data_IF_499791679966
#
_entry.id   IF_499791679966
#
_cell.length_a   1.000
_cell.length_b   1.000
_cell.length_c   1.000
_cell.angle_alpha   90.00
_cell.angle_beta   90.00
_cell.angle_gamma   90.00
#
_symmetry.space_group_name_H-M   'P 1'
#
loop_
_entity.id
_entity.type
_entity.pdbx_description
1 polymer ?
#
# COMPACT_ATOMS: atom_id res chain seq x y z
N UNK A 1 4.47 -57.97 75.59
CA UNK A 1 4.90 -56.86 74.70
C UNK A 1 3.82 -56.78 73.16
N UNK A 2 3.53 -55.72 72.63
CA UNK A 2 3.07 -55.06 71.57
C UNK A 2 2.27 -54.14 71.68
N UNK A 3 2.71 -52.80 71.70
CA UNK A 3 2.03 -51.72 71.16
C UNK A 3 3.04 -50.77 69.91
N UNK A 4 2.64 -50.83 68.61
CA UNK A 4 2.68 -49.96 67.85
C UNK A 4 1.77 -49.34 67.55
N UNK A 5 0.98 -48.19 67.22
CA UNK A 5 -0.35 -47.73 66.82
C UNK A 5 0.16 -47.11 65.15
N UNK A 6 -0.94 -46.62 64.73
CA UNK A 6 -0.75 -45.43 63.53
C UNK A 6 -0.82 -46.12 62.04
N UNK A 7 -2.34 -46.64 61.77
CA UNK A 7 -2.62 -45.02 60.43
C UNK A 7 -4.27 -45.93 60.57
N UNK A 8 -4.91 -44.78 60.25
CA UNK A 8 -6.19 -44.34 59.64
C UNK A 8 -6.37 -42.86 59.44
N UNK A 9 -7.22 -42.26 58.05
CA UNK A 9 -7.43 -42.74 57.05
C UNK A 9 -7.60 -41.88 55.59
N UNK A 10 -6.45 -42.27 55.02
CA UNK A 10 -5.78 -41.71 53.63
C UNK A 10 -6.88 -42.24 52.60
N UNK A 11 -8.73 -42.24 52.69
CA UNK A 11 -9.64 -42.99 52.13
C UNK A 11 -10.76 -42.33 51.07
N UNK A 12 -11.28 -41.15 51.98
CA UNK A 12 -12.18 -40.12 51.82
C UNK A 12 -11.87 -38.98 51.48
N UNK A 13 -10.76 -38.22 51.20
CA UNK A 13 -10.00 -37.05 50.59
C UNK A 13 -10.45 -36.98 49.24
N UNK A 14 -10.08 -38.17 48.24
CA UNK A 14 -9.48 -38.43 46.77
C UNK A 14 -10.61 -38.64 46.29
N UNK A 15 -11.96 -38.99 46.71
CA UNK A 15 -13.46 -39.14 46.08
C UNK A 15 -14.57 -37.31 46.06
N UNK A 16 -13.69 -36.78 47.03
CA UNK A 16 -14.29 -35.28 46.98
C UNK A 16 -13.84 -34.53 46.54
N UNK A 17 -12.60 -34.52 46.00
CA UNK A 17 -11.51 -33.94 45.13
C UNK A 17 -11.90 -33.98 43.91
N UNK A 18 -12.04 -35.59 43.53
CA UNK A 18 -12.60 -36.01 42.07
C UNK A 18 -14.06 -35.46 41.76
N UNK A 19 -14.67 -35.13 42.61
CA UNK A 19 -16.13 -34.66 42.39
C UNK A 19 -16.13 -32.75 42.01
N UNK A 20 -15.49 -32.59 42.83
CA UNK A 20 -14.97 -30.57 42.45
C UNK A 20 -14.21 -30.21 41.20
N UNK A 21 -13.52 -31.29 40.52
CA UNK A 21 -12.94 -31.57 39.76
C UNK A 21 -14.11 -31.13 37.93
N UNK A 22 -14.78 -32.32 38.43
CA UNK A 22 -16.55 -32.77 37.82
C UNK A 22 -16.97 -31.64 37.20
N UNK A 23 -17.45 -31.22 38.73
CA UNK A 23 -17.92 -30.04 38.76
C UNK A 23 -17.57 -28.40 38.49
N UNK A 24 -16.21 -27.92 38.63
CA UNK A 24 -15.28 -26.96 37.97
C UNK A 24 -15.38 -27.42 36.84
N UNK A 25 -15.11 -28.67 36.53
CA UNK A 25 -14.92 -28.99 34.68
C UNK A 25 -16.20 -28.63 33.91
N UNK A 26 -17.04 -28.84 34.76
CA UNK A 26 -18.72 -29.25 33.63
C UNK A 26 -19.40 -27.87 33.27
N UNK A 27 -18.81 -26.07 33.64
CA UNK A 27 -19.62 -24.75 33.70
C UNK A 27 -18.38 -24.00 32.86
N UNK A 28 -17.57 -24.53 32.09
CA UNK A 28 -17.16 -23.79 30.91
C UNK A 28 -16.93 -24.57 29.99
N UNK A 29 -18.05 -25.35 29.20
CA UNK A 29 -18.35 -25.15 27.82
C UNK A 29 -18.71 -23.92 27.34
N UNK A 30 -17.75 -23.10 26.93
CA UNK A 30 -17.74 -22.14 25.90
C UNK A 30 -18.55 -22.84 24.83
N UNK A 31 -19.32 -22.53 24.82
CA UNK A 31 -20.71 -22.59 23.20
C UNK A 31 -19.56 -21.62 22.60
N UNK A 32 -18.89 -22.24 21.72
CA UNK A 32 -18.53 -21.61 20.65
C UNK A 32 -19.71 -21.55 19.63
N UNK A 33 -20.61 -20.68 19.58
CA UNK A 33 -21.21 -20.77 18.34
C UNK A 33 -20.69 -20.83 17.60
N UNK A 34 -20.53 -21.63 16.40
CA UNK A 34 -19.69 -21.56 15.20
C UNK A 34 -20.29 -20.39 14.33
N UNK A 35 -19.74 -19.23 14.10
CA UNK A 35 -19.95 -18.72 12.86
C UNK A 35 -20.72 -18.94 11.65
N UNK A 36 -21.60 -18.22 11.13
CA UNK A 36 -22.75 -18.38 10.34
C UNK A 36 -22.33 -18.39 8.96
N UNK A 37 -21.71 -19.05 7.96
CA UNK A 37 -21.45 -19.19 6.90
C UNK A 37 -22.22 -18.49 5.46
N UNK A 38 -22.28 -18.05 4.58
CA UNK A 38 -22.83 -17.77 3.39
C UNK A 38 -22.32 -18.08 2.23
N UNK A 39 -22.82 -18.62 1.06
CA UNK A 39 -21.68 -18.24 0.00
C UNK A 39 -22.51 -17.17 -1.32
N UNK A 40 -21.56 -16.77 -1.82
CA UNK A 40 -22.44 -15.64 -2.50
C UNK A 40 -21.03 -15.19 -3.81
N UNK A 41 -21.56 -16.09 -4.94
CA UNK A 41 -20.60 -16.19 -6.18
C UNK A 41 -19.49 -16.95 -6.10
N UNK A 42 -18.68 -16.75 -5.97
CA UNK A 42 -17.59 -17.34 -5.81
C UNK A 42 -16.58 -17.25 -4.66
N UNK A 43 -17.75 -16.55 -3.60
CA UNK A 43 -16.81 -16.42 -2.13
C UNK A 43 -17.71 -16.84 -0.97
N UNK A 44 -16.64 -17.52 -0.03
CA UNK A 44 -17.73 -17.71 1.15
C UNK A 44 -17.62 -16.61 2.54
N UNK A 45 -18.36 -16.18 2.78
CA UNK A 45 -18.44 -15.02 3.78
C UNK A 45 -19.08 -15.89 5.35
N UNK A 46 -18.04 -15.51 6.42
CA UNK A 46 -18.71 -15.98 7.56
C UNK A 46 -18.84 -14.73 8.71
N UNK A 47 -20.05 -14.60 9.75
CA UNK A 47 -20.07 -13.78 10.14
C UNK A 47 -20.84 -14.68 12.00
N UNK A 48 -20.22 -14.05 12.71
CA UNK A 48 -20.94 -14.47 13.99
C UNK A 48 -21.96 -14.24 14.35
N UNK A 49 -23.10 -13.24 13.72
CA UNK A 49 -24.21 -13.58 13.17
C UNK A 49 -24.82 -13.14 12.17
N UNK A 50 -26.01 -13.24 11.90
CA UNK A 50 -27.12 -14.02 10.32
C UNK A 50 -28.26 -12.78 10.87
N UNK A 51 -28.39 -11.66 9.96
CA UNK A 51 -29.94 -11.09 9.93
C UNK A 51 -30.38 -11.14 8.68
N UNK A 52 -31.48 -11.93 8.47
CA UNK A 52 -31.88 -11.88 7.12
C UNK A 52 -32.59 -10.20 6.99
N UNK A 53 -32.79 -9.61 5.89
CA UNK A 53 -32.96 -8.33 5.37
C UNK A 53 -33.94 -8.32 4.45
N UNK A 54 -35.63 -7.46 4.69
CA UNK A 54 -36.49 -7.30 3.73
C UNK A 54 -36.13 -5.57 2.63
N UNK A 55 -34.72 -5.42 2.79
CA UNK A 55 -34.54 -3.88 2.33
C UNK A 55 -34.03 -4.70 0.98
N UNK A 56 -34.30 -3.36 -0.06
CA UNK A 56 -33.69 -3.97 -1.63
C UNK A 56 -34.07 -5.35 -1.94
N UNK A 57 -35.58 -5.55 -2.02
CA UNK A 57 -35.55 -6.76 -2.69
C UNK A 57 -35.45 -8.15 -1.65
N UNK A 58 -34.74 -7.91 -0.53
CA UNK A 58 -34.33 -8.91 0.49
C UNK A 58 -33.08 -9.17 0.68
N UNK A 59 -32.03 -10.11 1.41
CA UNK A 59 -30.77 -10.74 1.31
C UNK A 59 -30.40 -10.97 2.70
N UNK A 60 -29.27 -10.61 2.87
CA UNK A 60 -28.89 -10.51 4.53
C UNK A 60 -27.56 -10.39 4.74
N UNK A 61 -27.46 -9.66 5.77
CA UNK A 61 -26.09 -8.77 6.97
C UNK A 61 -25.44 -9.86 7.26
N UNK A 62 -24.62 -10.28 7.35
CA UNK A 62 -23.60 -10.65 8.35
C UNK A 62 -22.37 -9.87 9.05
N UNK A 63 -22.74 -10.15 10.57
CA UNK A 63 -22.13 -9.28 11.59
C UNK A 63 -20.93 -9.83 12.41
N UNK A 64 -20.18 -9.30 12.81
CA UNK A 64 -19.20 -9.90 13.68
C UNK A 64 -18.59 -10.70 13.37
N UNK A 65 -16.62 -10.41 13.61
CA UNK A 65 -15.69 -11.36 12.95
C UNK A 65 -16.22 -11.69 11.47
N UNK A 66 -16.41 -11.05 10.67
CA UNK A 66 -16.81 -11.23 9.18
C UNK A 66 -15.13 -11.97 8.71
N UNK A 67 -15.45 -12.90 7.91
CA UNK A 67 -13.71 -13.61 7.12
C UNK A 67 -14.60 -14.02 6.21
N UNK A 68 -13.70 -13.53 4.69
CA UNK A 68 -13.76 -14.26 3.58
C UNK A 68 -12.69 -14.39 3.35
N UNK A 69 -13.43 -15.26 2.22
CA UNK A 69 -11.89 -16.37 0.85
C UNK A 69 -12.72 -16.84 -0.20
N UNK A 70 -12.00 -17.65 -1.26
CA UNK A 70 -13.29 -18.10 -2.31
C UNK A 70 -13.93 -18.97 -1.47
N UNK A 71 -14.86 -19.82 -2.19
CA UNK A 71 -15.66 -20.88 -1.95
C UNK A 71 -15.12 -22.08 -1.87
N UNK A 72 -15.43 -22.78 -0.44
CA UNK A 72 -14.70 -24.24 -0.89
C UNK A 72 -13.22 -24.13 -0.06
N UNK A 73 -12.45 -22.86 -0.02
CA UNK A 73 -11.47 -22.43 0.90
C UNK A 73 -11.39 -22.13 1.68
N UNK A 74 -10.18 -22.14 2.40
CA UNK A 74 -9.96 -21.29 4.05
C UNK A 74 -10.22 -19.56 3.38
N UNK A 75 -10.71 -18.87 4.46
CA UNK A 75 -10.89 -17.38 4.13
C UNK A 75 -9.73 -16.95 4.71
N UNK A 76 -9.48 -15.45 3.46
CA UNK A 76 -8.28 -15.15 3.73
C UNK A 76 -8.32 -13.20 4.05
N UNK A 77 -9.26 -12.80 4.19
CA UNK A 77 -9.66 -11.71 5.08
C UNK A 77 -10.67 -11.90 6.00
N UNK A 78 -10.16 -10.92 6.95
CA UNK A 78 -11.25 -10.36 7.98
C UNK A 78 -11.38 -9.09 8.23
N UNK A 79 -12.34 -8.72 8.93
CA UNK A 79 -12.93 -7.53 8.90
C UNK A 79 -13.09 -7.32 10.04
N UNK A 80 -12.42 -6.33 10.34
CA UNK A 80 -12.36 -5.47 12.04
C UNK A 80 -13.57 -4.51 12.42
N UNK A 81 -13.69 -4.08 13.52
CA UNK A 81 -14.02 -2.69 13.66
C UNK A 81 -13.46 -1.66 13.55
N UNK A 82 -14.00 -0.54 13.07
CA UNK A 82 -13.70 1.00 12.33
C UNK A 82 -13.16 1.74 14.01
N UNK A 83 -13.29 1.17 14.63
CA UNK A 83 -13.60 2.44 15.80
C UNK A 83 -14.19 2.83 16.08
N UNK A 84 -14.38 2.93 17.41
CA UNK A 84 -15.80 3.49 18.16
C UNK A 84 -16.01 4.54 18.69
N UNK A 85 -14.72 5.64 18.36
CA UNK A 85 -15.02 6.93 18.37
C UNK A 85 -14.53 8.01 17.21
N UNK A 86 -15.64 9.06 16.98
CA UNK A 86 -15.36 10.56 15.70
C UNK A 86 -15.58 11.71 16.44
N UNK A 87 -14.85 12.49 16.30
CA UNK A 87 -14.65 13.79 16.80
C UNK A 87 -14.99 13.55 18.22
N UNK A 88 -14.49 13.06 19.40
CA UNK A 88 -14.80 13.00 20.60
C UNK A 88 -16.66 12.34 20.68
N UNK A 89 -16.99 11.88 19.98
CA UNK A 89 -18.20 11.67 19.88
C UNK A 89 -18.51 9.92 20.05
N UNK A 90 -18.96 9.22 20.52
CA UNK A 90 -19.34 7.73 20.11
C UNK A 90 -19.84 7.55 19.46
N UNK A 91 -19.61 6.45 18.02
CA UNK A 91 -20.36 5.88 17.15
C UNK A 91 -21.17 4.69 17.54
N UNK A 92 -22.54 4.94 16.81
CA UNK A 92 -22.99 3.82 16.65
C UNK A 92 -22.46 2.30 16.76
N UNK A 93 -22.99 0.98 16.58
CA UNK A 93 -22.39 0.02 16.50
C UNK A 93 -23.22 -0.38 15.01
N UNK A 94 -23.77 0.16 14.53
CA UNK A 94 -24.52 -0.51 12.88
C UNK A 94 -23.40 0.02 11.82
N UNK A 95 -22.47 1.22 12.28
CA UNK A 95 -21.91 2.12 11.32
C UNK A 95 -20.14 1.77 11.82
N UNK A 96 -19.79 1.19 12.69
CA UNK A 96 -18.70 0.91 13.29
C UNK A 96 -18.40 -1.06 13.41
N UNK A 97 -19.35 -1.55 13.66
CA UNK A 97 -19.05 -3.16 14.07
C UNK A 97 -19.27 -3.91 12.14
N UNK A 98 -18.06 -4.65 12.09
CA UNK A 98 -17.66 -5.27 10.72
C UNK A 98 -18.91 -6.06 10.42
N UNK A 99 -19.19 -5.49 8.94
CA UNK A 99 -20.56 -5.96 8.72
C UNK A 99 -20.11 -6.70 7.04
N UNK A 100 -20.98 -7.10 6.37
CA UNK A 100 -21.11 -7.48 5.20
C UNK A 100 -22.67 -7.71 4.75
N UNK A 101 -22.64 -6.97 3.70
CA UNK A 101 -24.12 -6.88 3.03
C UNK A 101 -24.56 -7.48 1.69
N UNK A 102 -25.20 -8.17 1.59
CA UNK A 102 -25.86 -9.13 0.77
C UNK A 102 -27.22 -8.71 0.12
N UNK A 103 -27.26 -7.74 -1.14
CA UNK A 103 -29.07 -7.46 -1.55
C UNK A 103 -29.31 -8.11 -2.57
N UNK A 104 -30.81 -8.54 -2.69
CA UNK A 104 -30.82 -9.10 -4.32
C UNK A 104 -31.41 -8.03 -5.20
N UNK A 105 -31.18 -6.96 -4.89
CA UNK A 105 -31.44 -5.70 -5.88
C UNK A 105 -30.33 -4.23 -5.46
N UNK A 106 -29.41 -3.63 -6.30
CA UNK A 106 -28.71 -2.88 -5.86
C UNK A 106 -29.32 -1.99 -4.73
N UNK A 107 -28.46 -1.39 -3.99
CA UNK A 107 -29.04 -0.54 -2.69
C UNK A 107 -28.90 0.46 -2.86
N UNK A 108 -29.56 1.98 -3.01
CA UNK A 108 -29.95 2.98 -3.79
C UNK A 108 -28.75 4.03 -3.27
N UNK A 109 -28.37 3.64 -2.02
CA UNK A 109 -27.35 4.35 -1.00
C UNK A 109 -25.77 4.14 -1.67
N UNK A 110 -26.04 2.71 -1.86
CA UNK A 110 -24.61 1.94 -2.25
C UNK A 110 -24.25 2.00 -3.03
N UNK A 111 -25.18 2.24 -4.09
CA UNK A 111 -24.84 1.33 -6.05
C UNK A 111 -24.66 0.01 -6.34
N UNK A 112 -24.46 -0.69 -5.03
CA UNK A 112 -24.27 -2.13 -5.06
C UNK A 112 -25.08 -3.57 -4.47
N UNK A 113 -24.80 -4.35 -5.12
CA UNK A 113 -25.68 -5.62 -4.40
C UNK A 113 -24.66 -6.02 -2.41
N UNK A 114 -23.42 -5.72 -3.16
CA UNK A 114 -22.41 -6.00 -2.23
C UNK A 114 -21.72 -5.42 -1.56
N UNK A 115 -21.40 -5.09 -0.21
CA UNK A 115 -20.72 -3.80 0.46
C UNK A 115 -19.85 -4.63 1.73
N UNK A 116 -18.65 -4.33 2.36
CA UNK A 116 -18.23 -4.52 3.61
C UNK A 116 -18.34 -3.30 3.99
N UNK A 117 -18.88 -2.89 6.01
CA UNK A 117 -18.22 -1.65 6.33
C UNK A 117 -17.31 -2.26 7.64
N UNK A 118 -15.64 -2.10 7.80
CA UNK A 118 -15.07 -2.52 8.79
C UNK A 118 -13.67 -1.99 8.55
N UNK A 119 -12.63 -2.74 8.75
CA UNK A 119 -11.42 -2.67 8.49
C UNK A 119 -10.54 -3.99 8.17
N UNK A 120 -10.04 -4.11 6.65
CA UNK A 120 -9.37 -5.29 6.18
C UNK A 120 -8.18 -5.47 6.68
N UNK A 121 -8.28 -6.56 6.83
CA UNK A 121 -6.76 -7.38 6.72
C UNK A 121 -6.34 -8.79 6.45
N UNK A 122 -5.17 -9.20 6.32
CA UNK A 122 -5.21 -10.63 5.99
C UNK A 122 -5.12 -11.35 7.47
N UNK A 123 -5.61 -12.33 7.19
CA UNK A 123 -5.74 -12.99 8.59
C UNK A 123 -4.20 -13.93 9.16
N UNK A 124 -3.78 -14.16 7.79
CA UNK A 124 -2.04 -14.75 7.79
C UNK A 124 -1.03 -13.41 8.49
N UNK A 125 -1.62 -12.61 8.16
CA UNK A 125 -0.66 -11.06 8.55
C UNK A 125 -0.20 -11.06 10.22
N UNK A 126 0.98 -11.82 10.62
CA UNK A 126 1.29 -11.64 11.78
C UNK A 126 1.03 -10.35 12.52
N UNK A 127 1.33 -9.08 11.55
CA UNK A 127 1.35 -8.29 12.72
C UNK A 127 -0.13 -7.39 12.57
N UNK A 128 -1.46 -8.12 12.07
CA UNK A 128 -2.32 -7.93 12.55
C UNK A 128 -2.91 -6.52 11.91
N UNK A 129 -2.17 -5.71 11.03
CA UNK A 129 -2.23 -4.22 10.79
C UNK A 129 -3.09 -4.17 9.75
N UNK A 130 -3.86 -3.12 9.73
CA UNK A 130 -5.02 -3.09 8.35
C UNK A 130 -4.13 -2.29 7.05
N UNK A 131 -5.05 -2.60 6.25
CA UNK A 131 -4.79 -2.43 4.81
C UNK A 131 -5.37 -1.06 4.48
N UNK A 132 -6.89 -1.61 4.73
CA UNK A 132 -8.01 -0.46 4.50
C UNK A 132 -8.70 -1.01 5.24
N UNK A 133 -9.25 0.65 5.40
CA UNK A 133 -10.31 0.80 6.74
C UNK A 133 -11.75 1.87 6.00
N UNK A 134 -12.72 1.33 6.18
CA UNK A 134 -13.90 2.24 6.04
C UNK A 134 -14.00 3.51 6.98
N UNK A 135 -13.64 4.60 6.92
CA UNK A 135 -13.78 6.26 7.62
C UNK A 135 -14.96 6.62 8.42
N UNK A 136 -14.99 7.31 9.11
CA UNK A 136 -16.63 8.04 9.20
C UNK A 136 -15.93 9.34 8.91
N UNK A 137 -17.30 10.12 8.67
CA UNK A 137 -17.11 11.48 8.45
C UNK A 137 -18.32 12.34 8.29
N UNK A 138 -18.51 13.62 9.09
CA UNK A 138 -19.32 14.29 9.17
C UNK A 138 -19.81 15.10 7.35
N UNK A 139 -20.91 15.77 7.48
CA UNK A 139 -21.44 16.10 5.94
C UNK A 139 -22.44 17.17 6.49
N UNK A 140 -22.32 18.13 5.35
CA UNK A 140 -23.66 19.17 5.74
C UNK A 140 -25.13 18.65 5.12
N UNK A 141 -26.11 19.22 5.92
CA UNK A 141 -25.78 19.92 7.16
C UNK A 141 -25.91 19.37 8.44
N UNK A 142 -24.82 19.80 9.36
CA UNK A 142 -24.32 19.02 10.67
C UNK A 142 -25.83 18.68 11.28
N UNK A 143 -26.45 17.56 10.97
CA UNK A 143 -27.54 16.95 11.85
C UNK A 143 -27.08 15.88 13.04
N UNK A 144 -25.97 15.51 13.33
CA UNK A 144 -24.97 14.81 13.68
C UNK A 144 -25.28 12.99 13.53
N UNK A 145 -26.00 13.03 11.81
CA UNK A 145 -25.91 11.76 11.05
C UNK A 145 -24.55 11.78 10.17
N UNK A 146 -23.93 10.52 10.80
CA UNK A 146 -22.49 10.19 10.54
C UNK A 146 -22.65 8.92 9.71
N UNK A 147 -21.81 9.13 8.60
CA UNK A 147 -21.86 7.81 7.82
C UNK A 147 -20.66 7.10 6.96
N UNK A 148 -20.44 5.84 7.11
CA UNK A 148 -19.01 4.62 7.36
C UNK A 148 -18.54 4.89 6.02
N UNK A 149 -17.84 5.06 5.61
CA UNK A 149 -17.22 4.26 4.10
C UNK A 149 -17.86 2.79 3.60
N UNK A 150 -18.18 2.63 2.61
CA UNK A 150 -18.57 1.31 1.63
C UNK A 150 -17.04 0.63 0.70
N UNK A 151 -16.77 -0.51 1.13
CA UNK A 151 -15.70 -1.12 0.23
C UNK A 151 -16.77 -2.25 -0.27
N UNK A 152 -16.69 -2.31 -2.05
CA UNK A 152 -17.31 -2.78 -2.78
C UNK A 152 -16.44 -4.06 -3.08
N UNK A 153 -17.35 -5.34 -3.10
CA UNK A 153 -17.19 -6.99 -3.34
C UNK A 153 -17.46 -7.14 -4.71
N UNK A 154 -16.83 -7.62 -5.53
CA UNK A 154 -17.32 -8.50 -6.18
C UNK A 154 -17.65 -9.77 -6.26
N UNK A 155 -18.60 -10.49 -5.64
CA UNK A 155 -18.07 -11.98 -5.40
C UNK A 155 -17.89 -13.11 -6.47
N UNK A 156 -18.14 -12.44 -7.67
CA UNK A 156 -17.61 -13.67 -8.98
C UNK A 156 -16.51 -13.50 -9.01
N UNK A 157 -15.63 -11.96 -9.34
CA UNK A 157 -14.52 -11.74 -9.46
C UNK A 157 -13.68 -12.89 -8.50
N UNK A 158 -14.01 -12.43 -7.32
CA UNK A 158 -13.46 -12.32 -5.57
C UNK A 158 -12.49 -11.66 -5.20
N UNK A 159 -13.39 -10.20 -5.88
CA UNK A 159 -12.14 -8.89 -5.03
C UNK A 159 -12.89 -8.25 -4.07
N UNK A 160 -12.27 -7.53 -3.27
CA UNK A 160 -13.07 -6.31 -2.39
C UNK A 160 -12.17 -5.02 -2.53
N UNK A 161 -12.82 -4.11 -2.52
CA UNK A 161 -11.75 -2.63 -3.48
C UNK A 161 -12.66 -1.37 -2.97
N UNK A 162 -11.95 -1.02 -3.56
CA UNK A 162 -12.17 1.16 -2.98
C UNK A 162 -12.80 1.33 -4.26
N UNK A 163 -14.38 1.63 -4.21
CA UNK A 163 -15.46 1.99 -5.39
C UNK A 163 -14.95 3.62 -6.17
N UNK A 164 -15.18 3.08 -7.33
CA UNK A 164 -14.97 4.02 -8.08
C UNK A 164 -15.07 5.34 -8.07
N UNK A 165 -14.60 6.88 -8.40
CA UNK A 165 -15.38 7.99 -7.98
C UNK A 165 -16.76 7.78 -8.50
N UNK A 166 -17.61 8.59 -7.89
CA UNK A 166 -18.91 8.70 -8.24
C UNK A 166 -19.61 7.49 -8.16
N UNK A 167 -19.08 6.67 -7.89
CA UNK A 167 -19.44 4.86 -8.20
C UNK A 167 -20.74 4.54 -6.42
N UNK A 168 -20.44 5.75 -5.32
CA UNK A 168 -21.30 5.42 -4.38
C UNK A 168 -22.54 6.44 -4.09
N UNK A 169 -23.57 6.48 -4.53
CA UNK A 169 -24.57 7.45 -4.83
C UNK A 169 -24.47 8.15 -3.55
N UNK A 170 -24.95 8.32 -2.55
CA UNK A 170 -25.07 8.44 -1.46
C UNK A 170 -23.69 9.78 -1.21
N UNK A 171 -22.53 9.23 -1.27
CA UNK A 171 -21.13 10.32 -1.21
C UNK A 171 -21.43 10.96 -2.09
N UNK A 172 -21.66 11.11 -3.71
CA UNK A 172 -22.12 12.37 -4.30
C UNK A 172 -22.88 13.01 -3.93
N UNK A 173 -23.91 12.76 -3.16
CA UNK A 173 -25.56 13.05 -2.42
C UNK A 173 -25.09 14.20 -1.92
N UNK A 174 -23.91 13.69 -0.70
CA UNK A 174 -23.20 14.49 0.17
C UNK A 174 -22.14 15.27 -0.12
N UNK A 175 -21.57 14.94 -1.28
CA UNK A 175 -20.32 15.81 -1.60
C UNK A 175 -19.18 15.58 -0.77
N UNK A 176 -19.06 13.80 -0.63
CA UNK A 176 -17.59 13.31 -0.20
C UNK A 176 -17.04 13.05 -1.38
N UNK A 177 -15.58 13.38 -1.17
CA UNK A 177 -14.12 12.77 -1.88
C UNK A 177 -14.32 11.39 -1.45
N UNK A 178 -13.86 10.94 -2.80
CA UNK A 178 -13.98 9.28 -2.58
C UNK A 178 -12.92 8.87 -1.52
N UNK A 179 -11.58 9.42 -1.12
CA UNK A 179 -10.65 8.96 -0.47
C UNK A 179 -10.94 9.83 1.34
N UNK A 180 -11.84 10.55 1.09
CA UNK A 180 -12.17 10.65 2.48
C UNK A 180 -12.87 10.07 3.38
N UNK A 181 -13.63 9.10 2.54
CA UNK A 181 -14.35 8.11 3.53
C UNK A 181 -13.23 6.62 3.55
N UNK A 182 -12.41 6.66 3.52
CA UNK A 182 -11.22 5.71 3.79
C UNK A 182 -10.46 6.25 4.28
N UNK A 183 -9.62 5.17 5.50
CA UNK A 183 -8.38 5.11 5.88
C UNK A 183 -7.39 4.26 4.70
N UNK A 184 -6.48 4.94 4.53
CA UNK A 184 -5.28 3.73 3.26
C UNK A 184 -3.93 3.67 3.96
N UNK A 185 -4.48 2.85 5.13
CA UNK A 185 -3.16 2.38 6.12
C UNK A 185 -2.12 2.03 5.37
N UNK A 186 -2.34 1.25 4.25
CA UNK A 186 -0.99 0.71 3.27
C UNK A 186 0.02 1.80 2.91
N UNK A 187 -0.43 2.84 2.74
CA UNK A 187 0.52 3.75 2.27
C UNK A 187 1.56 4.44 3.62
N UNK A 188 0.82 4.14 4.68
CA UNK A 188 1.52 4.37 6.12
C UNK A 188 2.69 3.30 6.32
N UNK A 189 1.51 2.16 5.76
CA UNK A 189 2.75 1.07 5.95
C UNK A 189 3.99 0.87 4.95
N UNK A 190 3.64 1.69 3.70
CA UNK A 190 4.80 1.27 2.84
C UNK A 190 5.61 3.05 3.26
N UNK A 191 5.16 3.97 3.95
CA UNK A 191 5.61 5.45 4.40
C UNK A 191 5.98 5.72 3.01
N UNK A 192 4.95 5.92 2.28
CA UNK A 192 5.26 6.55 1.08
C UNK A 192 4.15 7.97 1.43
N UNK A 193 3.84 8.75 2.57
CA UNK A 193 3.05 9.15 2.34
C UNK A 193 4.24 11.03 2.42
N UNK A 194 5.60 10.40 2.45
CA UNK A 194 6.91 11.23 2.39
C UNK A 194 6.78 11.46 0.51
N UNK A 195 6.00 10.82 -0.21
CA UNK A 195 6.13 11.56 -1.30
C UNK A 195 5.02 12.29 -1.65
N UNK A 196 4.36 12.36 -1.15
CA UNK A 196 3.33 12.99 -1.41
C UNK A 196 3.94 14.86 -0.73
N UNK A 197 3.12 15.56 -1.95
CA UNK A 197 3.69 17.23 -1.45
C UNK A 197 2.93 17.65 -0.40
N UNK A 198 1.85 17.52 0.02
CA UNK A 198 1.14 17.69 1.04
C UNK A 198 0.99 17.01 2.30
N UNK A 199 1.70 15.37 1.74
CA UNK A 199 1.89 14.36 2.94
C UNK A 199 0.80 13.79 3.15
N UNK A 200 0.08 13.75 1.97
CA UNK A 200 -1.60 12.57 1.77
C UNK A 200 -2.35 13.38 2.07
N UNK A 201 -2.57 14.63 1.98
CA UNK A 201 -4.04 14.66 1.78
C UNK A 201 -4.62 14.24 1.20
N UNK A 202 -6.48 14.46 1.80
CA UNK A 202 -7.32 14.02 0.97
C UNK A 202 -7.45 13.87 -0.44
N UNK A 203 -7.40 15.28 -0.55
CA UNK A 203 -6.97 15.95 -2.18
C UNK A 203 -6.21 15.23 -2.95
N UNK A 204 -4.96 14.50 -2.59
CA UNK A 204 -3.71 13.99 -2.94
C UNK A 204 -4.55 12.94 -3.26
N UNK A 205 -5.04 11.93 -2.23
CA UNK A 205 -5.51 10.75 -2.36
C UNK A 205 -6.59 10.46 -3.07
N UNK A 206 -7.40 11.64 -3.38
CA UNK A 206 -8.27 11.05 -4.48
C UNK A 206 -8.59 9.85 -5.91
N UNK A 207 -7.68 9.86 -5.93
CA UNK A 207 -7.33 9.06 -6.96
C UNK A 207 -6.73 7.68 -6.98
N UNK A 208 -6.50 7.40 -5.35
CA UNK A 208 -5.80 6.39 -5.15
C UNK A 208 -6.62 4.90 -4.77
N UNK A 209 -6.02 3.83 -5.66
CA UNK A 209 -6.87 2.26 -5.56
C UNK A 209 -6.40 1.31 -4.22
N UNK A 210 -7.26 0.60 -4.04
CA UNK A 210 -6.64 -0.38 -3.17
C UNK A 210 -7.40 -1.49 -3.38
N UNK A 211 -6.99 -3.04 -3.37
CA UNK A 211 -8.03 -3.89 -3.89
C UNK A 211 -7.39 -5.38 -3.20
N UNK A 212 -8.60 -6.09 -2.67
CA UNK A 212 -8.25 -7.61 -1.95
C UNK A 212 -8.50 -8.42 -3.35
N UNK A 213 -7.53 -9.17 -3.77
CA UNK A 213 -8.22 -10.50 -4.71
C UNK A 213 -7.89 -11.59 -3.94
N UNK A 214 -8.55 -12.47 -3.57
CA UNK A 214 -9.11 -13.28 -2.83
C UNK A 214 -8.35 -14.75 -3.53
N UNK A 215 -8.10 -14.44 -4.62
CA UNK A 215 -8.32 -15.96 -5.13
C UNK A 215 -6.60 -15.87 -5.55
N UNK A 216 -5.62 -15.10 -5.48
CA UNK A 216 -4.22 -15.14 -5.54
C UNK A 216 -3.47 -14.35 -4.38
N UNK A 217 -4.68 -14.35 -3.21
CA UNK A 217 -4.68 -13.89 -2.12
C UNK A 217 -3.17 -12.63 -1.90
N UNK A 218 -3.90 -11.77 -2.56
CA UNK A 218 -2.71 -10.60 -3.20
C UNK A 218 -3.45 -9.04 -2.28
N UNK A 219 -2.95 -8.34 -1.85
CA UNK A 219 -3.87 -6.67 -1.90
C UNK A 219 -2.63 -5.99 -3.03
N UNK A 220 -3.54 -5.24 -3.63
CA UNK A 220 -2.53 -4.42 -4.48
C UNK A 220 -2.83 -2.94 -4.46
N UNK A 221 -2.57 -1.91 -4.57
CA UNK A 221 -2.19 -0.80 -4.76
C UNK A 221 -2.11 -0.09 -5.73
N UNK A 222 -2.82 0.75 -6.39
CA UNK A 222 -2.58 1.91 -6.96
C UNK A 222 -2.28 3.30 -6.85
N UNK A 223 -0.93 4.25 -6.54
CA UNK A 223 -1.36 5.19 -6.04
C UNK A 223 -0.62 6.40 -6.68
N UNK A 224 -1.63 7.14 -7.55
CA UNK A 224 -1.06 8.32 -8.01
C UNK A 224 0.01 9.35 -7.19
N UNK A 225 0.80 9.97 -7.40
CA UNK A 225 1.47 10.77 -6.85
C UNK A 225 1.98 11.99 -7.43
N UNK A 226 1.88 13.18 -6.64
CA UNK A 226 2.24 14.64 -7.16
C UNK A 226 3.31 14.54 -6.34
N UNK A 227 4.83 14.12 -6.89
CA UNK A 227 5.98 13.65 -5.94
C UNK A 227 6.28 15.43 -5.35
N UNK A 228 6.54 15.36 -3.95
CA UNK A 228 6.93 16.46 -2.90
C UNK A 228 8.62 17.17 -3.67
N UNK A 229 8.60 17.47 -4.81
CA UNK A 229 9.54 18.64 -4.91
C UNK A 229 9.53 19.55 -4.34
N UNK A 230 10.64 20.44 -3.96
CA UNK A 230 10.52 21.78 -3.55
C UNK A 230 10.24 22.65 -5.17
N UNK A 231 8.97 23.90 -5.02
CA UNK A 231 8.28 24.77 -5.62
C UNK A 231 9.23 25.54 -6.70
N UNK A 232 10.75 25.69 -5.98
CA UNK A 232 11.34 26.21 -7.21
C UNK A 232 12.08 24.88 -8.18
N UNK A 233 12.11 23.87 -7.56
CA UNK A 233 12.53 23.15 -8.81
C UNK A 233 12.10 23.20 -10.08
N UNK A 234 12.91 22.81 -11.20
CA UNK A 234 12.11 22.63 -12.16
C UNK A 234 11.07 21.43 -12.92
N UNK A 235 10.43 20.49 -11.82
CA UNK A 235 9.17 20.00 -11.82
C UNK A 235 8.42 20.02 -10.98
N UNK A 236 7.62 21.28 -10.48
CA UNK A 236 7.25 21.48 -9.19
C UNK A 236 5.60 20.67 -8.70
N UNK A 237 5.48 20.47 -9.96
CA UNK A 237 4.34 18.95 -10.27
C UNK A 237 4.39 18.18 -10.86
N UNK A 238 5.51 17.32 -10.94
CA UNK A 238 5.94 16.01 -10.89
C UNK A 238 4.98 15.09 -10.75
N UNK A 239 3.97 14.74 -11.59
CA UNK A 239 3.46 13.14 -11.22
C UNK A 239 4.14 12.23 -11.40
N UNK A 240 3.88 11.22 -10.58
CA UNK A 240 4.68 9.38 -10.59
C UNK A 240 3.26 8.67 -10.13
N UNK A 241 3.57 7.30 -10.45
CA UNK A 241 2.60 6.45 -10.20
C UNK A 241 3.24 5.04 -9.29
N UNK A 242 2.81 4.76 -8.25
CA UNK A 242 3.50 4.37 -7.04
C UNK A 242 2.38 2.89 -7.67
N UNK A 243 2.95 1.54 -7.91
CA UNK A 243 2.33 0.46 -7.73
C UNK A 243 2.49 -0.33 -6.48
N UNK A 244 1.95 -1.09 -5.52
CA UNK A 244 2.64 -2.22 -4.90
C UNK A 244 2.00 -3.54 -4.34
N UNK A 245 2.08 -4.19 -3.79
CA UNK A 245 1.49 -5.60 -3.68
C UNK A 245 2.02 -6.05 -2.21
N UNK A 246 0.97 -6.60 -1.69
CA UNK A 246 1.21 -7.71 -0.52
C UNK A 246 0.41 -8.49 -0.61
N UNK A 247 1.37 -9.48 0.32
CA UNK A 247 0.79 -11.25 -0.03
C UNK A 247 0.22 -11.15 1.28
N UNK A 248 -0.72 -12.60 1.44
CA UNK A 248 -1.66 -13.19 2.55
C UNK A 248 -0.96 -13.07 4.17
N UNK A 249 0.57 -12.70 3.84
CA UNK A 249 1.31 -12.88 5.16
C UNK A 249 1.67 -11.09 5.77
N UNK A 250 1.12 -10.45 4.92
CA UNK A 250 1.22 -9.10 5.14
C UNK A 250 2.61 -8.42 5.11
N UNK A 251 3.49 -9.39 3.93
CA UNK A 251 4.92 -8.80 3.48
C UNK A 251 4.56 -8.19 2.40
N UNK A 252 5.23 -6.86 1.84
CA UNK A 252 5.17 -6.61 0.90
C UNK A 252 5.90 -6.88 -0.05
N UNK A 253 5.34 -7.68 -1.30
CA UNK A 253 6.01 -8.76 -2.33
C UNK A 253 6.56 -7.53 -3.68
N UNK A 254 5.93 -6.38 -3.88
CA UNK A 254 6.40 -5.80 -5.10
C UNK A 254 5.71 -4.31 -4.76
N UNK A 255 6.90 -3.57 -4.74
CA UNK A 255 6.49 -1.62 -5.61
C UNK A 255 7.37 -1.17 -5.93
N UNK A 256 6.76 -0.72 -7.00
CA UNK A 256 7.50 -0.41 -8.28
C UNK A 256 6.93 1.41 -8.43
N UNK A 257 7.47 2.25 -9.48
CA UNK A 257 6.95 3.33 -9.65
C UNK A 257 7.12 3.29 -11.08
N UNK A 258 5.79 3.57 -11.94
CA UNK A 258 5.67 2.93 -13.45
C UNK A 258 6.63 4.16 -13.98
N UNK A 259 7.57 4.15 -15.37
CA UNK A 259 8.08 5.37 -16.02
C UNK A 259 7.59 6.49 -15.73
N UNK A 260 8.56 7.54 -15.90
CA UNK A 260 8.14 9.17 -16.09
C UNK A 260 9.00 9.79 -16.49
N UNK A 261 8.91 10.86 -16.98
CA UNK A 261 10.16 11.90 -17.38
C UNK A 261 10.21 13.16 -16.06
N UNK A 262 11.60 13.46 -16.23
CA UNK A 262 11.70 14.39 -15.40
C UNK A 262 12.89 15.49 -15.95
N UNK A 263 12.38 16.75 -15.86
CA UNK A 263 13.92 17.71 -15.88
C UNK A 263 14.92 17.76 -15.06
N UNK A 264 16.17 17.71 -14.78
CA UNK A 264 17.02 17.53 -13.54
C UNK A 264 18.41 18.07 -14.71
N UNK A 265 19.16 19.40 -13.89
CA UNK A 265 19.95 20.26 -14.88
C UNK A 265 19.70 20.68 -16.04
N UNK A 266 18.32 21.47 -16.43
CA UNK A 266 17.66 22.08 -18.00
C UNK A 266 17.86 20.64 -18.48
N UNK A 267 18.10 19.04 -18.75
CA UNK A 267 18.00 18.01 -19.42
C UNK A 267 16.65 16.78 -19.12
N UNK A 268 15.61 16.90 -19.71
CA UNK A 268 14.53 16.10 -20.20
C UNK A 268 15.29 14.55 -19.98
N UNK A 269 14.81 14.27 -19.46
CA UNK A 269 15.18 12.60 -18.57
C UNK A 269 14.15 11.53 -18.63
N UNK A 270 13.84 10.16 -19.21
CA UNK A 270 13.16 9.12 -19.37
C UNK A 270 14.01 8.62 -17.86
N UNK A 271 13.18 8.44 -17.24
CA UNK A 271 13.14 7.35 -15.86
C UNK A 271 12.48 6.27 -15.77
N UNK A 272 12.85 5.05 -15.89
CA UNK A 272 12.29 3.73 -16.28
C UNK A 272 13.07 2.15 -15.11
N UNK A 273 12.25 1.68 -14.59
CA UNK A 273 12.75 0.32 -13.70
C UNK A 273 12.84 0.38 -12.33
N UNK A 274 11.80 1.42 -12.22
CA UNK A 274 12.39 1.97 -10.68
C UNK A 274 11.24 1.15 -9.38
N UNK A 275 12.09 1.15 -8.56
CA UNK A 275 11.93 0.21 -7.19
C UNK A 275 12.08 1.05 -6.26
N UNK A 276 11.03 0.86 -5.43
CA UNK A 276 10.36 1.33 -3.90
C UNK A 276 11.45 0.73 -2.73
N UNK A 277 11.97 0.68 -1.86
CA UNK A 277 12.04 0.77 -0.90
C UNK A 277 11.06 1.48 0.40
N UNK A 278 10.41 0.55 0.97
CA UNK A 278 9.40 0.99 1.76
C UNK A 278 10.45 1.36 3.12
N UNK A 279 9.34 1.85 3.74
CA UNK A 279 10.22 2.22 5.31
C UNK A 279 10.83 1.24 6.47
N UNK A 280 11.45 1.49 7.02
CA UNK A 280 12.47 0.88 7.69
C UNK A 280 12.90 1.25 9.05
N UNK A 281 12.34 0.79 10.00
CA UNK A 281 12.56 1.90 11.47
C UNK A 281 11.98 2.84 11.13
N UNK A 282 12.80 4.00 11.37
CA UNK A 282 12.65 5.40 11.09
C UNK A 282 12.92 5.98 10.34
N UNK A 283 13.44 4.85 8.90
CA UNK A 283 13.56 5.58 7.70
C UNK A 283 12.63 5.74 7.31
N UNK A 284 12.82 6.63 5.97
CA UNK A 284 11.24 6.83 4.92
C UNK A 284 11.35 6.27 3.98
N UNK A 285 10.52 6.03 3.47
CA UNK A 285 10.66 5.34 2.08
C UNK A 285 11.23 6.05 0.92
N UNK A 286 11.90 5.37 0.12
CA UNK A 286 13.11 6.04 -0.88
C UNK A 286 12.58 4.82 -2.19
N UNK A 287 13.21 5.95 -3.30
CA UNK A 287 12.92 4.76 -4.95
C UNK A 287 14.38 5.04 -5.71
N UNK A 288 14.68 3.93 -6.36
CA UNK A 288 15.92 3.62 -7.27
C UNK A 288 15.45 3.77 -8.77
N UNK A 289 15.79 4.15 -9.59
CA UNK A 289 15.85 3.92 -11.00
C UNK A 289 16.94 3.25 -11.23
N UNK A 290 16.35 1.88 -12.31
CA UNK A 290 17.64 0.64 -13.06
C UNK A 290 18.03 1.44 -13.81
N UNK A 291 17.32 2.46 -14.46
CA UNK A 291 17.86 3.16 -15.65
C UNK A 291 17.43 4.32 -15.99
N UNK A 292 17.88 5.68 -16.23
CA UNK A 292 18.01 7.19 -16.89
C UNK A 292 18.81 7.33 -18.20
N UNK A 293 17.81 7.93 -18.95
CA UNK A 293 18.19 8.17 -20.41
C UNK A 293 17.60 9.24 -20.51
N UNK A 294 18.80 10.07 -20.80
CA UNK A 294 18.64 11.49 -21.62
C UNK A 294 18.86 11.57 -23.50
N UNK A 295 17.57 11.29 -24.01
CA UNK A 295 17.18 10.95 -25.74
C UNK A 295 17.27 12.21 -25.97
N UNK A 296 17.81 12.06 -27.43
CA UNK A 296 18.23 13.11 -28.36
C UNK A 296 16.85 13.91 -28.96
N UNK A 297 15.84 12.94 -28.97
CA UNK A 297 14.94 13.54 -29.38
C UNK A 297 13.99 14.37 -27.98
N UNK A 298 14.23 14.55 -27.17
CA UNK A 298 13.81 14.80 -25.85
C UNK A 298 14.88 16.64 -25.61
N UNK A 299 16.10 16.54 -26.40
CA UNK A 299 17.10 17.15 -25.73
C UNK A 299 17.74 17.46 -27.43
N UNK A 300 16.92 18.12 -28.41
CA UNK A 300 17.68 18.22 -30.13
C UNK A 300 18.77 18.91 -30.17
N UNK A 301 19.00 20.21 -29.12
CA UNK A 301 20.34 21.23 -28.76
C UNK A 301 21.47 20.78 -28.05
N UNK A 302 21.10 18.98 -27.36
CA UNK A 302 22.83 18.83 -27.17
C UNK A 302 22.78 17.69 -28.17
N UNK A 303 24.11 17.42 -28.25
CA UNK A 303 25.37 16.78 -29.13
C UNK A 303 25.06 15.25 -28.53
N UNK A 304 24.83 14.38 -29.70
CA UNK A 304 24.85 13.30 -29.48
C UNK A 304 26.40 12.73 -28.77
N UNK A 305 26.15 12.12 -27.79
CA UNK A 305 27.67 11.68 -26.87
C UNK A 305 27.95 10.46 -27.35
N UNK A 306 26.84 9.19 -27.26
CA UNK A 306 26.64 7.78 -27.92
C UNK A 306 26.77 7.32 -28.85
N UNK A 307 28.35 7.40 -29.09
CA UNK A 307 28.40 6.72 -31.09
C UNK A 307 28.27 5.33 -30.86
N UNK A 308 26.74 4.63 -30.05
CA UNK A 308 26.33 3.15 -30.89
C UNK A 308 25.32 3.66 -31.13
N UNK A 309 24.58 4.80 -30.52
CA UNK A 309 22.91 5.02 -30.43
C UNK A 309 22.69 6.38 -30.82
N UNK A 310 22.39 7.06 -32.19
CA UNK A 310 21.97 7.87 -32.64
C UNK A 310 20.45 8.75 -32.12
N UNK A 311 19.80 8.09 -31.26
CA UNK A 311 19.24 8.49 -30.42
C UNK A 311 19.27 8.89 -28.93
N UNK A 312 20.31 8.56 -28.45
CA UNK A 312 20.46 8.66 -26.59
C UNK A 312 22.13 9.64 -26.61
N UNK A 313 21.88 10.49 -26.13
CA UNK A 313 22.77 11.53 -25.48
C UNK A 313 23.53 10.38 -24.97
N UNK A 314 23.22 10.44 -23.49
CA UNK A 314 23.69 8.89 -22.41
C UNK A 314 23.10 8.66 -21.62
N UNK A 315 23.24 7.72 -21.49
CA UNK A 315 22.41 6.69 -19.49
C UNK A 315 23.33 6.74 -18.53
N UNK A 316 22.39 6.89 -17.60
CA UNK A 316 23.13 6.22 -16.18
C UNK A 316 22.07 5.20 -15.35
N UNK A 317 22.40 5.20 -14.05
CA UNK A 317 21.78 3.86 -13.28
C UNK A 317 21.34 5.11 -11.98
N UNK A 318 20.68 4.15 -10.88
CA UNK A 318 21.08 4.53 -9.79
C UNK A 318 20.39 5.58 -9.40
N UNK A 319 19.80 6.46 -9.76
CA UNK A 319 19.33 7.61 -9.74
C UNK A 319 17.89 7.73 -8.31
N UNK A 320 18.27 7.98 -7.28
CA UNK A 320 17.72 7.97 -5.95
C UNK A 320 16.66 8.99 -5.84
N UNK A 321 15.73 8.94 -4.65
CA UNK A 321 14.96 9.87 -4.55
C UNK A 321 14.69 9.12 -3.12
N UNK A 322 14.62 10.47 -2.22
CA UNK A 322 13.92 10.57 -0.47
C UNK A 322 13.94 11.99 -0.59
N UNK A 323 12.90 11.88 0.37
CA UNK A 323 12.34 12.88 1.03
C UNK A 323 12.81 14.41 0.56
N UNK A 324 12.36 14.58 -0.63
CA UNK A 324 12.07 15.73 -1.70
C UNK A 324 13.34 15.88 -2.58
N UNK A 325 14.63 15.38 -2.74
CA UNK A 325 15.48 15.56 -3.67
C UNK A 325 15.98 13.92 -4.22
N UNK A 326 16.85 14.43 -5.38
CA UNK A 326 17.09 13.60 -6.32
C UNK A 326 18.57 13.27 -6.09
N UNK A 327 19.48 12.02 -5.84
CA UNK A 327 20.92 11.91 -5.67
C UNK A 327 20.81 10.72 -6.44
N UNK A 328 22.56 10.44 -6.62
CA UNK A 328 23.21 9.54 -7.51
C UNK A 328 23.76 8.32 -6.47
N UNK A 329 23.18 7.26 -6.81
CA UNK A 329 23.43 5.87 -5.50
C UNK A 329 25.24 6.15 -5.45
N UNK A 330 25.86 6.30 -4.61
CA UNK A 330 27.27 6.09 -4.64
C UNK A 330 27.93 7.35 -4.78
N UNK A 331 27.28 8.42 -4.45
CA UNK A 331 27.33 9.74 -4.90
C UNK A 331 28.17 10.07 -6.86
N UNK A 332 28.62 8.90 -7.39
CA UNK A 332 28.70 8.97 -8.67
C UNK A 332 28.45 7.58 -9.21
N UNK A 333 28.10 7.55 -10.55
CA UNK A 333 27.82 6.07 -11.19
C UNK A 333 28.99 6.00 -12.68
N UNK A 334 29.27 5.26 -13.33
CA UNK A 334 29.73 5.11 -14.55
C UNK A 334 28.71 5.21 -15.49
N UNK A 335 29.20 6.37 -16.35
CA UNK A 335 28.91 6.68 -17.53
C UNK A 335 29.39 6.33 -18.95
N UNK A 336 29.03 5.69 -19.81
CA UNK A 336 29.71 5.29 -21.24
C UNK A 336 30.54 6.56 -21.75
N UNK A 337 31.99 5.74 -22.29
CA UNK A 337 32.99 6.96 -22.87
C UNK A 337 32.29 7.37 -24.10
N UNK A 338 33.02 8.98 -24.23
CA UNK A 338 32.15 9.67 -25.17
C UNK A 338 33.16 9.81 -26.29
N UNK A 339 33.09 9.45 -27.79
CA UNK A 339 34.55 9.81 -28.72
C UNK A 339 34.04 11.08 -29.59
N UNK A 340 34.58 12.45 -29.49
CA UNK A 340 34.54 13.51 -30.08
C UNK A 340 35.32 13.61 -31.14
N UNK A 341 34.87 12.55 -32.21
CA UNK A 341 35.61 12.58 -33.64
C UNK A 341 36.63 11.57 -33.54
N UNK A 342 37.76 12.06 -34.35
CA UNK A 342 39.09 11.43 -34.47
C UNK A 342 40.03 12.45 -33.45
N UNK A 343 39.86 12.92 -33.01
CA UNK A 343 40.60 13.89 -32.16
C UNK A 343 41.39 13.58 -30.73
N UNK A 344 40.25 13.24 -30.00
CA UNK A 344 40.02 13.10 -28.69
C UNK A 344 38.35 12.14 -28.08
N UNK A 345 38.79 11.23 -27.21
CA UNK A 345 37.71 10.79 -26.83
C UNK A 345 37.85 10.99 -25.07
N UNK A 346 36.56 10.83 -24.41
CA UNK A 346 36.59 10.93 -22.69
C UNK A 346 36.42 9.57 -22.19
N UNK A 347 37.28 8.88 -21.38
CA UNK A 347 37.32 7.54 -21.02
C UNK A 347 37.14 7.64 -19.66
N UNK A 348 37.24 6.73 -18.97
CA UNK A 348 36.37 6.18 -17.53
C UNK A 348 35.78 7.22 -16.81
N UNK A 349 34.40 7.24 -17.43
CA UNK A 349 33.82 8.74 -16.78
C UNK A 349 32.94 8.17 -15.80
N UNK A 350 32.70 9.32 -14.92
CA UNK A 350 31.31 9.41 -14.31
C UNK A 350 30.60 10.43 -13.97
N UNK A 351 29.20 10.06 -13.46
CA UNK A 351 28.06 11.14 -13.51
C UNK A 351 27.86 11.36 -11.69
N UNK A 352 27.66 12.63 -11.54
CA UNK A 352 27.60 13.03 -10.06
C UNK A 352 26.11 14.06 -10.38
N UNK A 353 25.70 13.66 -9.00
CA UNK A 353 24.49 15.02 -9.14
C UNK A 353 25.28 15.94 -8.24
N UNK A 354 25.71 17.13 -8.55
CA UNK A 354 26.19 17.90 -6.75
C UNK A 354 25.69 19.78 -6.77
N UNK A 355 25.41 20.02 -5.83
CA UNK A 355 24.54 21.15 -5.34
C UNK A 355 25.37 22.65 -4.72
N UNK A 356 25.52 23.20 -6.14
CA UNK A 356 26.51 24.83 -5.62
C UNK A 356 25.76 25.72 -5.31
N UNK A 357 25.71 26.66 -3.94
CA UNK A 357 25.16 28.17 -3.92
C UNK A 357 23.31 27.39 -4.24
N UNK A 358 22.78 26.21 -4.14
CA UNK A 358 21.48 25.91 -4.24
C UNK A 358 20.98 25.95 -5.49
N UNK A 359 21.73 25.65 -6.48
CA UNK A 359 21.68 24.95 -7.94
C UNK A 359 22.05 23.92 -8.00
N UNK A 360 21.02 22.99 -8.22
CA UNK A 360 21.64 21.39 -8.42
C UNK A 360 22.04 21.30 -10.33
N UNK A 361 23.34 20.57 -10.20
CA UNK A 361 23.97 20.17 -11.53
C UNK A 361 24.44 18.86 -11.87
N UNK A 362 24.65 18.31 -12.99
CA UNK A 362 25.04 17.34 -13.35
C UNK A 362 26.68 17.33 -13.89
N UNK A 363 27.56 16.59 -12.68
CA UNK A 363 29.07 17.09 -12.89
C UNK A 363 29.17 15.47 -13.11
N UNK A 364 30.03 15.66 -14.86
CA UNK A 364 30.87 14.57 -15.23
C UNK A 364 31.97 14.53 -15.09
N UNK A 365 32.66 14.11 -14.35
CA UNK A 365 34.29 13.62 -14.24
C UNK A 365 34.56 12.25 -15.55
N UNK A 366 35.71 13.22 -15.88
CA UNK A 366 36.17 12.39 -16.81
C UNK A 366 38.15 12.35 -17.23
N UNK A 367 38.51 11.66 -17.89
CA UNK A 367 40.10 10.85 -18.41
C UNK A 367 40.18 11.92 -19.88
N UNK A 368 40.70 12.70 -20.40
CA UNK A 368 40.91 13.11 -21.45
C UNK A 368 42.14 12.14 -22.18
N UNK A 369 41.63 11.63 -23.42
CA UNK A 369 42.73 11.00 -24.22
C UNK A 369 42.43 11.56 -26.09
N UNK A 370 43.52 12.29 -26.09
CA UNK A 370 44.12 12.89 -27.34
C UNK A 370 44.84 11.76 -28.34
N UNK A 371 43.97 11.97 -29.31
CA UNK A 371 45.07 10.66 -30.82
C UNK A 371 44.85 9.81 -30.82
N UNK A 372 45.62 9.01 -32.08
CA UNK A 372 45.06 7.60 -32.11
C UNK A 372 46.47 7.16 -31.81
N UNK A 373 46.30 6.76 -30.03
CA UNK A 373 47.34 5.25 -29.73
C UNK A 373 48.27 6.28 -28.79
N UNK A 374 47.83 7.39 -28.12
CA UNK A 374 49.28 7.16 -26.75
C UNK A 374 48.77 6.54 -25.27
N UNK A 375 49.24 5.71 -25.14
CA UNK A 375 49.50 4.59 -24.13
C UNK A 375 49.14 5.54 -22.70
N UNK A 376 48.42 5.36 -21.88
CA UNK A 376 48.10 5.93 -21.04
C UNK A 376 49.39 6.04 -19.62
N UNK A 377 50.06 5.28 -20.08
CA UNK A 377 51.51 5.52 -19.17
C UNK A 377 52.36 6.74 -20.36
N UNK A 378 52.14 7.12 -21.31
CA UNK A 378 52.97 8.18 -21.29
C UNK A 378 52.85 9.51 -21.75
N UNK A 379 51.76 10.16 -20.78
CA UNK A 379 51.25 11.53 -20.81
C UNK A 379 51.98 11.75 -19.02
N UNK A 380 52.67 13.34 -19.57
CA UNK A 380 53.76 13.96 -18.81
C UNK A 380 52.50 14.25 -17.04
N UNK A 381 53.18 13.65 -15.68
CA UNK A 381 52.34 14.28 -15.01
C UNK A 381 52.13 15.83 -14.51
#
# INVERSE_FOLDING_TARGET
>A
MKRSPWRMPYRWSATVGLLVLFLVGGIIAVQAQGQTCRDVGNITICGDQFDETTANGGGFRLVGNVRIGPKGSAPVVQVRNTGSIFDGSVLAENITQPSYFHFNQSDPNTGTTDFIIGELFFINDPTGLGLVRTFVFDHPPAGGEVTAGRLFVDPAAGRIFLPAEGAVPIFTQRNVKRNQAYQLAFITRLGAETFFKDGGSVNELTKVNGEFDLFTKKFKATVPIALKIGDNAENPNLEITLRAEWSENGALTTATIDAFKTRLAGLLMDVSGIVVKGKTGSEPAEFEAATVKVLKADNPNVPNLDTTDAGLIFAFTKLKYKQGEFSIGGVEVPIKDWEFGSAFKTINQTLGIVTEAGVQSLQVKATMQFGSGSDADKLPV
#
